data_IF_996505017818
#
_entry.id   IF_996505017818
#
_cell.length_a   1.000
_cell.length_b   1.000
_cell.length_c   1.000
_cell.angle_alpha   90.00
_cell.angle_beta   90.00
_cell.angle_gamma   90.00
#
_symmetry.space_group_name_H-M   'P 1'
#
loop_
_entity.id
_entity.type
_entity.pdbx_description
1 polymer ?
#
# COMPACT_ATOMS: atom_id res chain seq x y z
N UNK A 1 28.39 -27.85 2.27
CA UNK A 1 28.85 -28.04 1.06
C UNK A 1 30.13 -27.54 1.60
N UNK A 2 31.61 -27.72 1.67
CA UNK A 2 32.79 -27.27 1.47
C UNK A 2 33.00 -26.58 0.88
N UNK A 3 33.32 -25.69 0.66
CA UNK A 3 33.64 -24.31 -0.48
C UNK A 3 35.22 -24.23 -0.87
N UNK A 4 36.46 -24.97 0.37
CA UNK A 4 37.30 -24.63 0.35
C UNK A 4 38.15 -25.79 -0.66
N UNK A 5 37.30 -26.47 -1.42
CA UNK A 5 38.37 -27.17 -2.55
C UNK A 5 38.25 -26.36 -3.92
N UNK A 6 37.48 -25.24 -3.84
CA UNK A 6 36.64 -24.81 -5.11
C UNK A 6 37.70 -23.35 -4.97
N UNK A 7 38.35 -23.07 -3.88
CA UNK A 7 39.35 -21.46 -3.75
C UNK A 7 40.30 -21.75 -5.24
N UNK A 8 40.70 -20.97 -6.25
CA UNK A 8 41.59 -21.01 -7.06
C UNK A 8 41.07 -21.53 -8.01
N UNK A 9 39.58 -22.36 -8.49
CA UNK A 9 38.89 -22.78 -9.39
C UNK A 9 38.60 -21.74 -10.23
N UNK A 10 38.81 -21.56 -11.37
CA UNK A 10 38.05 -20.56 -12.23
C UNK A 10 36.45 -20.81 -12.23
N UNK A 11 36.20 -21.83 -12.52
CA UNK A 11 34.42 -22.53 -12.33
C UNK A 11 33.74 -22.69 -11.43
N UNK A 12 34.53 -22.78 -10.01
CA UNK A 12 34.08 -23.45 -8.73
C UNK A 12 33.78 -25.02 -8.87
N UNK A 13 33.66 -25.65 -9.73
CA UNK A 13 33.24 -27.29 -10.07
C UNK A 13 31.63 -27.03 -10.77
N UNK A 14 31.47 -25.68 -11.50
CA UNK A 14 29.98 -25.69 -12.05
C UNK A 14 30.44 -25.89 -13.46
N UNK A 15 31.12 -26.40 -13.96
CA UNK A 15 31.56 -27.18 -15.60
C UNK A 15 32.44 -25.14 -16.50
N UNK A 16 32.01 -25.30 -17.57
CA UNK A 16 32.39 -24.30 -18.26
C UNK A 16 31.78 -22.80 -18.47
N UNK A 17 31.85 -21.94 -18.00
CA UNK A 17 31.74 -20.25 -17.41
C UNK A 17 30.35 -19.75 -18.35
N UNK A 18 29.97 -20.51 -19.42
CA UNK A 18 28.17 -20.13 -19.87
C UNK A 18 27.18 -20.78 -19.02
N UNK A 19 27.65 -22.28 -18.55
CA UNK A 19 27.03 -22.54 -17.90
C UNK A 19 26.08 -22.41 -16.88
N UNK A 20 26.70 -21.58 -15.84
CA UNK A 20 26.31 -20.69 -14.82
C UNK A 20 25.54 -19.19 -15.13
N UNK A 21 26.01 -18.82 -15.86
CA UNK A 21 25.34 -17.54 -16.41
C UNK A 21 23.89 -17.18 -17.02
N UNK A 22 23.37 -18.77 -17.62
CA UNK A 22 22.18 -19.05 -18.18
C UNK A 22 21.49 -20.04 -17.02
N UNK A 23 19.96 -20.13 -17.59
CA UNK A 23 19.27 -20.70 -16.40
C UNK A 23 18.33 -22.16 -17.20
N UNK A 24 18.59 -22.24 -18.18
CA UNK A 24 18.61 -23.45 -18.97
C UNK A 24 18.76 -24.58 -18.11
N UNK A 25 19.47 -24.98 -17.55
CA UNK A 25 19.82 -26.24 -16.58
C UNK A 25 19.05 -26.00 -15.27
N UNK A 26 18.52 -25.30 -14.88
CA UNK A 26 17.63 -25.14 -13.86
C UNK A 26 16.04 -24.77 -14.25
N UNK A 27 15.84 -24.66 -15.46
CA UNK A 27 14.42 -24.78 -16.00
C UNK A 27 13.94 -23.12 -16.05
N UNK A 28 14.85 -22.34 -16.03
CA UNK A 28 14.65 -20.63 -16.54
C UNK A 28 14.49 -19.74 -15.21
N UNK A 29 13.81 -18.68 -15.74
CA UNK A 29 13.76 -17.76 -14.42
C UNK A 29 12.34 -17.32 -14.16
N UNK A 30 12.12 -16.71 -12.92
CA UNK A 30 10.82 -15.72 -13.16
C UNK A 30 9.60 -16.96 -13.59
N UNK A 31 8.89 -16.75 -14.51
CA UNK A 31 7.36 -17.47 -14.70
C UNK A 31 7.46 -18.05 -16.23
N UNK A 32 8.78 -18.54 -16.14
CA UNK A 32 9.36 -19.64 -17.64
C UNK A 32 8.76 -20.59 -17.18
N UNK A 33 8.46 -21.40 -18.35
CA UNK A 33 7.93 -22.56 -18.61
C UNK A 33 6.48 -23.00 -17.92
N UNK A 34 6.08 -21.85 -17.25
CA UNK A 34 4.73 -21.83 -16.66
C UNK A 34 3.89 -22.50 -17.39
N UNK A 35 3.41 -22.42 -18.47
CA UNK A 35 2.26 -23.26 -19.79
C UNK A 35 3.03 -24.64 -19.81
N UNK A 36 4.05 -25.13 -19.53
CA UNK A 36 4.77 -26.42 -19.81
C UNK A 36 4.99 -27.26 -18.56
N UNK A 37 6.41 -27.34 -18.27
CA UNK A 37 6.88 -27.97 -17.30
C UNK A 37 7.19 -27.06 -15.66
N UNK A 38 6.62 -26.17 -15.41
CA UNK A 38 5.99 -25.74 -14.01
C UNK A 38 4.65 -25.32 -14.40
N UNK A 39 3.55 -26.03 -14.89
CA UNK A 39 2.26 -25.86 -14.93
C UNK A 39 1.48 -26.37 -14.16
N UNK A 40 1.94 -27.36 -13.46
CA UNK A 40 1.16 -27.55 -11.78
C UNK A 40 1.73 -26.56 -11.11
N UNK A 41 2.50 -26.30 -11.12
CA UNK A 41 3.15 -25.55 -9.51
C UNK A 41 2.56 -23.69 -10.25
N UNK A 42 1.96 -23.56 -11.62
CA UNK A 42 1.44 -22.52 -11.25
C UNK A 42 0.10 -22.54 -11.10
N UNK A 43 -0.59 -23.50 -11.19
CA UNK A 43 -1.79 -23.85 -10.81
C UNK A 43 -2.12 -23.62 -9.19
N UNK A 44 -1.48 -24.76 -8.16
CA UNK A 44 -1.39 -24.41 -6.99
C UNK A 44 -1.14 -23.22 -6.93
N UNK A 45 -0.71 -22.50 -7.10
CA UNK A 45 -0.34 -20.71 -6.57
C UNK A 45 -1.09 -19.94 -7.39
N UNK A 46 -2.37 -20.58 -8.27
CA UNK A 46 -3.63 -19.50 -8.83
C UNK A 46 -3.41 -18.69 -9.67
N UNK A 47 -2.07 -19.17 -10.38
CA UNK A 47 -1.60 -17.97 -11.66
C UNK A 47 -2.52 -18.16 -12.53
N UNK A 48 -3.64 -17.89 -12.86
CA UNK A 48 -4.20 -17.18 -14.33
C UNK A 48 -3.16 -16.37 -15.22
N UNK A 49 -3.44 -17.53 -16.43
CA UNK A 49 -2.40 -17.62 -17.73
C UNK A 49 -3.75 -16.01 -18.48
N UNK A 50 -2.80 -15.50 -19.49
CA UNK A 50 -3.31 -14.50 -20.19
C UNK A 50 -3.55 -12.56 -19.55
N UNK A 51 -4.07 -12.04 -20.18
CA UNK A 51 -4.32 -10.75 -19.75
C UNK A 51 -5.52 -10.97 -19.04
N UNK A 52 -5.90 -10.06 -18.37
CA UNK A 52 -7.28 -10.26 -17.01
C UNK A 52 -7.34 -8.13 -17.25
N UNK A 53 -8.71 -7.98 -17.74
CA UNK A 53 -9.22 -6.58 -17.35
C UNK A 53 -8.04 -5.58 -18.43
N UNK A 54 -8.67 -4.31 -18.43
CA UNK A 54 -7.77 -3.18 -18.98
C UNK A 54 -7.76 -2.20 -17.88
N UNK A 55 -6.42 -1.71 -18.08
CA UNK A 55 -6.22 -0.40 -17.14
C UNK A 55 -6.39 0.86 -17.72
N UNK A 56 -7.07 1.40 -17.00
CA UNK A 56 -7.88 3.01 -17.30
C UNK A 56 -6.87 4.09 -17.24
N UNK A 57 -6.58 4.68 -18.89
CA UNK A 57 -5.37 5.99 -19.06
C UNK A 57 -5.53 6.97 -18.10
N UNK A 58 -4.65 7.20 -17.24
CA UNK A 58 -4.36 8.34 -16.33
C UNK A 58 -4.95 9.15 -16.33
N UNK A 59 -4.91 10.20 -17.50
CA UNK A 59 -5.48 10.96 -18.35
C UNK A 59 -7.16 11.29 -18.08
N UNK A 60 -7.49 10.06 -17.71
CA UNK A 60 -9.43 9.46 -17.34
C UNK A 60 -9.45 9.54 -15.74
N UNK A 61 -8.13 9.35 -14.78
CA UNK A 61 -8.55 8.69 -13.35
C UNK A 61 -8.30 10.51 -12.62
N UNK A 62 -9.29 10.91 -12.14
CA UNK A 62 -9.26 12.30 -10.98
C UNK A 62 -8.21 11.79 -10.09
N UNK A 63 -7.08 12.28 -10.32
CA UNK A 63 -6.31 12.97 -8.91
C UNK A 63 -7.35 12.69 -7.50
N UNK A 64 -7.60 12.32 -6.45
CA UNK A 64 -7.89 12.45 -5.12
C UNK A 64 -7.49 12.64 -3.82
N UNK A 65 -7.26 13.97 -3.71
CA UNK A 65 -6.57 14.60 -1.94
C UNK A 65 -6.78 13.37 -1.06
N UNK A 66 -5.67 12.65 -0.32
CA UNK A 66 -6.11 12.01 0.51
C UNK A 66 -5.63 12.42 2.14
N UNK A 67 -6.06 12.12 3.28
CA UNK A 67 -5.24 12.11 4.03
C UNK A 67 -6.14 10.67 5.13
N UNK A 68 -4.53 10.38 6.01
CA UNK A 68 -5.47 9.28 7.18
C UNK A 68 -5.30 9.61 8.11
N UNK A 69 -6.45 9.05 9.06
CA UNK A 69 -6.62 9.47 10.64
C UNK A 69 -5.67 9.61 11.40
N UNK A 70 -4.93 8.42 11.33
CA UNK A 70 -3.27 8.49 11.99
C UNK A 70 -2.61 10.28 12.30
N UNK A 71 -2.25 10.66 10.80
CA UNK A 71 -1.97 11.92 10.34
C UNK A 71 -2.83 13.15 11.24
N UNK A 72 -3.78 12.95 10.65
CA UNK A 72 -4.88 13.71 11.35
C UNK A 72 -4.91 14.17 12.99
N UNK A 73 -4.38 13.06 13.51
CA UNK A 73 -4.61 12.79 15.28
C UNK A 73 -2.97 13.53 15.44
N UNK A 74 -2.09 12.91 14.67
CA UNK A 74 -0.84 14.29 15.08
C UNK A 74 -0.64 14.84 14.51
N UNK A 75 -1.11 15.74 13.34
CA UNK A 75 -1.51 17.07 13.22
C UNK A 75 -2.47 18.12 14.03
N UNK A 76 -3.66 17.49 14.53
CA UNK A 76 -4.73 18.12 15.02
C UNK A 76 -4.35 19.11 16.08
N UNK A 77 -3.32 18.79 16.86
CA UNK A 77 -2.83 20.35 17.65
C UNK A 77 -1.99 21.40 17.18
N UNK A 78 -1.57 21.31 15.56
CA UNK A 78 -0.90 22.18 15.42
C UNK A 78 -1.54 22.75 14.25
N UNK A 79 -3.07 22.49 13.88
CA UNK A 79 -3.92 22.50 13.21
C UNK A 79 -5.00 23.74 14.13
N UNK A 80 -4.59 23.29 15.03
CA UNK A 80 -5.27 24.23 16.31
C UNK A 80 -4.40 25.63 16.50
N UNK A 81 -3.01 25.57 16.89
CA UNK A 81 -2.51 26.56 16.37
C UNK A 81 -2.63 27.41 15.23
N UNK A 82 -2.73 27.24 14.09
CA UNK A 82 -2.38 27.44 12.88
C UNK A 82 -3.37 28.26 12.58
N UNK A 83 -5.02 28.13 13.65
CA UNK A 83 -6.65 28.73 13.44
C UNK A 83 -7.19 27.42 12.36
N UNK A 84 -7.21 26.41 11.30
CA UNK A 84 -7.49 25.41 10.57
C UNK A 84 -8.58 24.71 11.13
N UNK A 85 -8.29 24.79 12.74
CA UNK A 85 -9.10 23.59 13.39
C UNK A 85 -9.68 24.39 14.90
N UNK A 86 -10.71 23.94 15.40
CA UNK A 86 -11.27 24.33 16.69
C UNK A 86 -11.30 23.35 17.59
N UNK A 87 -11.03 23.60 18.96
CA UNK A 87 -11.43 22.89 20.15
C UNK A 87 -12.83 23.38 20.36
N UNK A 88 -13.73 22.21 20.56
CA UNK A 88 -15.19 22.13 21.35
C UNK A 88 -15.49 21.30 22.24
N UNK A 89 -16.24 21.13 23.40
CA UNK A 89 -16.02 20.28 23.99
C UNK A 89 -14.96 19.31 24.58
N UNK A 90 -14.19 19.26 24.08
CA UNK A 90 -12.62 18.30 24.28
C UNK A 90 -12.78 17.60 22.37
N UNK A 91 -13.37 17.80 21.60
CA UNK A 91 -13.23 17.28 20.69
C UNK A 91 -12.28 18.05 19.61
N UNK A 92 -11.54 17.50 18.57
CA UNK A 92 -11.02 18.52 17.44
C UNK A 92 -11.76 18.82 16.88
N UNK A 93 -12.55 19.82 16.16
CA UNK A 93 -13.34 19.83 14.71
C UNK A 93 -12.12 20.30 13.70
N UNK A 94 -12.32 19.55 12.61
CA UNK A 94 -11.13 19.63 11.86
C UNK A 94 -12.07 19.48 10.32
N UNK A 95 -11.85 20.93 9.52
CA UNK A 95 -12.81 20.72 8.01
C UNK A 95 -12.11 20.91 7.25
N UNK A 96 -11.63 19.40 6.43
CA UNK A 96 -11.03 18.96 5.59
C UNK A 96 -11.47 19.78 3.98
N UNK A 97 -12.20 20.50 3.56
CA UNK A 97 -12.42 21.16 2.29
C UNK A 97 -11.63 22.15 2.67
N UNK A 98 -11.70 23.13 3.45
CA UNK A 98 -11.05 23.97 3.58
C UNK A 98 -9.64 23.99 3.16
N UNK A 99 -8.96 22.52 3.43
CA UNK A 99 -7.51 22.55 3.31
C UNK A 99 -7.31 21.63 1.52
N UNK A 100 -8.18 21.34 1.37
CA UNK A 100 -8.57 21.07 -0.44
C UNK A 100 -8.23 19.21 -0.06
N UNK A 101 -8.64 18.46 0.91
CA UNK A 101 -8.88 17.15 1.51
C UNK A 101 -10.14 16.44 1.01
N UNK A 102 -10.27 15.71 -0.13
CA UNK A 102 -11.73 15.10 -0.74
C UNK A 102 -11.68 13.73 0.32
N UNK A 103 -11.50 12.94 0.55
CA UNK A 103 -10.96 11.81 1.05
C UNK A 103 -10.14 11.74 2.44
N UNK A 104 -10.84 10.73 3.55
CA UNK A 104 -10.47 10.28 4.42
C UNK A 104 -10.22 8.43 4.87
N UNK A 105 -9.03 8.29 4.70
CA UNK A 105 -8.76 6.57 4.73
C UNK A 105 -7.80 6.35 6.41
N UNK A 106 -8.38 5.02 6.83
CA UNK A 106 -8.33 4.39 7.85
C UNK A 106 -6.42 4.17 8.40
N UNK A 107 -5.73 4.30 7.52
CA UNK A 107 -4.43 3.95 8.33
C UNK A 107 -3.68 4.75 9.44
N UNK A 108 -3.65 4.01 10.31
CA UNK A 108 -2.79 4.80 11.53
C UNK A 108 -3.51 4.58 13.04
N UNK A 109 -3.27 4.91 13.70
CA UNK A 109 -3.98 4.89 15.58
C UNK A 109 -4.46 6.54 15.67
N UNK A 110 -6.15 6.54 16.05
CA UNK A 110 -6.49 7.78 16.72
C UNK A 110 -6.83 7.42 18.58
N UNK A 111 -5.82 8.53 18.88
CA UNK A 111 -5.84 8.40 20.22
C UNK A 111 -6.87 9.89 20.93
N UNK A 112 -7.34 10.30 19.67
CA UNK A 112 -8.09 11.91 20.67
C UNK A 112 -9.58 11.58 19.76
N UNK A 113 -10.17 12.18 20.72
CA UNK A 113 -11.71 12.73 19.72
C UNK A 113 -11.76 13.56 18.69
N UNK A 114 -11.92 13.34 17.29
CA UNK A 114 -11.84 13.74 15.96
C UNK A 114 -13.30 13.87 15.45
N UNK A 115 -13.42 15.44 15.27
CA UNK A 115 -14.94 15.58 14.74
C UNK A 115 -14.10 16.00 13.37
N UNK A 116 -14.34 15.40 12.39
CA UNK A 116 -14.25 15.26 10.89
C UNK A 116 -15.37 16.01 10.65
N UNK A 117 -15.18 17.22 9.16
CA UNK A 117 -15.81 16.84 8.27
C UNK A 117 -15.20 16.99 6.55
N UNK A 118 -15.63 15.81 5.50
CA UNK A 118 -15.07 15.51 4.44
C UNK A 118 -15.88 15.10 3.86
N UNK A 119 -15.99 15.28 2.59
CA UNK A 119 -16.84 14.37 1.45
C UNK A 119 -16.80 13.13 1.42
N UNK A 120 -15.72 12.30 1.63
CA UNK A 120 -15.83 10.74 1.64
C UNK A 120 -14.83 10.32 2.96
N UNK A 121 -15.72 9.50 3.49
CA UNK A 121 -14.71 8.53 4.46
C UNK A 121 -14.16 7.22 3.90
N UNK A 122 -13.63 6.52 4.20
CA UNK A 122 -13.67 4.80 4.19
C UNK A 122 -14.26 4.20 5.41
N UNK A 123 -14.79 3.32 5.33
CA UNK A 123 -15.52 2.37 6.19
C UNK A 123 -14.39 2.60 7.63
N UNK A 124 -13.53 1.54 7.52
CA UNK A 124 -12.24 1.65 8.72
C UNK A 124 -11.06 3.49 8.92
N UNK A 125 -11.70 4.13 8.60
CA UNK A 125 -11.90 5.44 9.09
C UNK A 125 -12.75 5.44 10.05
N UNK A 126 -14.35 5.59 9.59
CA UNK A 126 -15.08 5.53 10.31
C UNK A 126 -15.65 4.82 11.75
N UNK A 127 -14.81 3.66 11.16
CA UNK A 127 -15.05 2.56 12.73
C UNK A 127 -14.01 3.24 13.67
N UNK A 128 -12.78 3.67 12.90
CA UNK A 128 -11.49 4.33 13.74
C UNK A 128 -12.21 5.36 14.54
N UNK A 129 -12.50 6.35 14.07
CA UNK A 129 -12.93 7.75 14.88
C UNK A 129 -14.26 7.41 15.88
N UNK A 130 -15.00 6.74 15.14
CA UNK A 130 -15.94 6.64 16.13
C UNK A 130 -16.09 5.53 17.42
N UNK A 131 -14.41 4.33 17.18
CA UNK A 131 -13.92 3.72 18.73
C UNK A 131 -13.23 4.62 19.16
N UNK A 132 -13.14 5.80 18.83
CA UNK A 132 -11.99 7.16 19.82
C UNK A 132 -12.74 8.14 20.27
N UNK A 133 -14.58 7.95 19.97
CA UNK A 133 -15.21 8.94 20.60
C UNK A 133 -15.36 10.03 19.70
N UNK A 134 -14.81 9.89 18.44
CA UNK A 134 -15.14 10.96 17.75
C UNK A 134 -16.17 10.90 17.03
N UNK A 135 -16.48 11.87 15.60
CA UNK A 135 -17.43 12.01 15.18
C UNK A 135 -17.42 12.23 13.50
N UNK A 136 -18.06 11.87 12.22
CA UNK A 136 -17.59 12.01 10.84
C UNK A 136 -18.69 12.58 10.31
N UNK A 137 -18.88 13.56 9.32
CA UNK A 137 -19.72 14.34 9.35
C UNK A 137 -19.25 14.71 7.85
N UNK A 138 -20.26 13.97 6.81
CA UNK A 138 -20.56 14.30 5.43
C UNK A 138 -20.69 15.14 5.35
N UNK A 139 -19.81 16.04 3.98
CA UNK A 139 -20.14 17.54 3.19
C UNK A 139 -21.00 17.03 2.29
N UNK A 140 -21.83 17.80 1.97
CA UNK A 140 -22.66 17.61 0.59
C UNK A 140 -21.99 18.54 -0.42
#
# INVERSE_FOLDING_TARGET
>A
MDTKKFRGSRTCGGGTHKNRRGAGNRGGRGKAGGCKHHFVRAMLRGYSYGKHGFKRPAEVSKDISIVNVGELDELAPYLVNEGLAEIKDGAYHINLENLGIEKVLGSGRVTKNLVITSENFSESAREKIESAGGSCIDAE
#
